data_IF_353748346924
#
_entry.id   IF_353748346924
#
_cell.length_a   1.000
_cell.length_b   1.000
_cell.length_c   1.000
_cell.angle_alpha   90.00
_cell.angle_beta   90.00
_cell.angle_gamma   90.00
#
_symmetry.space_group_name_H-M   'P 1'
#
loop_
_entity.id
_entity.type
_entity.pdbx_description
1 polymer ?
#
# COMPACT_ATOMS: atom_id res chain seq x y z
N UNK A 1 -22.07 21.47 -7.89
CA UNK A 1 -21.09 21.03 -9.00
C UNK A 1 -21.10 20.08 -8.82
N UNK A 2 -21.84 18.99 -9.47
CA UNK A 2 -22.48 17.57 -9.41
C UNK A 2 -22.22 16.99 -10.76
N UNK A 3 -21.65 15.75 -10.34
CA UNK A 3 -21.65 14.75 -11.15
C UNK A 3 -20.39 13.97 -10.74
N UNK A 4 -20.57 12.62 -10.25
CA UNK A 4 -21.10 11.73 -11.71
C UNK A 4 -21.51 10.31 -10.22
N UNK A 5 -23.03 10.56 -10.00
CA UNK A 5 -23.68 9.14 -10.23
C UNK A 5 -24.57 9.27 -10.97
N UNK A 6 -24.66 7.54 -11.49
CA UNK A 6 -25.44 7.59 -13.04
C UNK A 6 -24.58 7.58 -14.20
N UNK A 7 -23.75 6.27 -14.46
CA UNK A 7 -24.10 6.09 -15.98
C UNK A 7 -23.58 4.70 -15.91
N UNK A 8 -24.07 3.41 -15.87
CA UNK A 8 -24.28 2.66 -16.83
C UNK A 8 -25.40 1.82 -15.96
N UNK A 9 -26.51 2.01 -16.46
CA UNK A 9 -28.05 1.11 -16.59
C UNK A 9 -28.99 1.83 -17.66
N UNK A 10 -28.14 0.94 -18.99
CA UNK A 10 -29.02 0.15 -20.16
C UNK A 10 -28.03 0.52 -21.22
N UNK A 11 -27.81 -0.86 -21.65
CA UNK A 11 -27.37 -0.83 -23.14
C UNK A 11 -26.71 -2.58 -22.59
N UNK A 12 -26.89 -3.75 -22.88
CA UNK A 12 -27.54 -3.96 -23.80
C UNK A 12 -28.59 -4.85 -23.68
N UNK A 13 -29.50 -5.42 -23.92
CA UNK A 13 -31.11 -6.52 -24.59
C UNK A 13 -30.74 -6.46 -26.21
N UNK A 14 -29.96 -7.50 -26.19
CA UNK A 14 -29.19 -7.86 -27.86
C UNK A 14 -28.11 -8.44 -27.59
N UNK A 15 -28.24 -9.93 -28.28
CA UNK A 15 -26.89 -11.10 -28.53
C UNK A 15 -25.88 -10.49 -28.84
N UNK A 16 -25.09 -11.18 -27.55
CA UNK A 16 -23.43 -10.84 -27.59
C UNK A 16 -23.21 -11.79 -26.59
N UNK A 17 -22.61 -13.00 -26.00
CA UNK A 17 -22.14 -13.39 -24.96
C UNK A 17 -20.57 -12.70 -24.17
N UNK A 18 -21.01 -11.48 -23.97
CA UNK A 18 -19.78 -10.62 -23.21
C UNK A 18 -19.60 -10.85 -21.66
N UNK A 19 -19.55 -12.03 -21.33
CA UNK A 19 -18.83 -12.16 -20.27
C UNK A 19 -17.78 -11.15 -19.47
N UNK A 20 -18.20 -10.52 -18.46
CA UNK A 20 -17.43 -9.74 -17.96
C UNK A 20 -16.46 -10.66 -17.68
N UNK A 21 -14.93 -10.16 -17.67
CA UNK A 21 -13.88 -11.18 -17.74
C UNK A 21 -13.63 -11.72 -16.38
N UNK A 22 -13.91 -12.71 -15.57
CA UNK A 22 -13.26 -13.44 -14.45
C UNK A 22 -12.18 -12.60 -13.90
N UNK A 23 -12.15 -12.12 -12.90
CA UNK A 23 -10.98 -11.88 -12.40
C UNK A 23 -9.83 -12.90 -12.20
N UNK A 24 -8.96 -12.56 -12.77
CA UNK A 24 -7.64 -13.84 -12.97
C UNK A 24 -7.28 -14.03 -11.64
N UNK A 25 -7.18 -13.33 -10.54
CA UNK A 25 -6.86 -13.73 -9.12
C UNK A 25 -7.53 -12.49 -8.12
N UNK A 26 -7.41 -12.67 -6.62
CA UNK A 26 -7.54 -12.26 -5.47
C UNK A 26 -6.57 -11.81 -4.33
N UNK A 27 -6.15 -10.80 -4.11
CA UNK A 27 -5.39 -10.09 -3.20
C UNK A 27 -5.84 -10.59 -2.15
N UNK A 28 -4.92 -11.59 -1.48
CA UNK A 28 -4.80 -12.25 -0.21
C UNK A 28 -4.85 -11.43 1.15
N UNK A 29 -3.60 -10.84 0.71
CA UNK A 29 -2.96 -9.84 1.67
C UNK A 29 -2.12 -8.73 1.12
N UNK A 30 -2.21 -7.34 2.06
CA UNK A 30 -1.16 -6.35 1.36
C UNK A 30 -0.33 -6.09 3.02
N UNK A 31 1.31 -6.08 2.56
CA UNK A 31 2.26 -6.16 3.66
C UNK A 31 2.60 -4.90 3.27
N UNK A 32 3.18 -3.82 3.86
CA UNK A 32 4.02 -2.34 3.61
C UNK A 32 5.56 -2.26 4.73
N UNK A 33 6.42 -2.30 4.03
CA UNK A 33 7.71 -2.37 4.53
C UNK A 33 7.87 -0.76 4.91
N UNK A 34 7.61 -0.10 6.04
CA UNK A 34 8.14 1.51 5.91
C UNK A 34 9.71 1.57 6.21
N UNK A 35 10.11 1.01 6.86
CA UNK A 35 11.76 1.20 6.95
C UNK A 35 12.07 -0.15 6.29
N UNK A 36 12.86 -0.11 5.14
CA UNK A 36 13.96 -0.89 4.62
C UNK A 36 14.82 -1.82 5.56
N UNK A 37 14.51 -3.18 5.12
CA UNK A 37 15.24 -4.60 6.03
C UNK A 37 14.54 -4.66 7.46
N UNK A 38 13.72 -4.09 7.84
CA UNK A 38 12.40 -4.13 9.14
C UNK A 38 11.58 -5.45 9.06
N UNK A 39 10.46 -5.66 9.70
CA UNK A 39 9.14 -6.23 9.68
C UNK A 39 8.26 -5.48 8.98
N UNK A 40 7.88 -5.53 8.18
CA UNK A 40 5.98 -5.54 7.41
C UNK A 40 5.11 -5.39 8.27
N UNK A 41 4.00 -4.67 8.18
CA UNK A 41 2.96 -4.28 8.75
C UNK A 41 1.36 -5.35 7.79
N UNK A 42 0.76 -5.91 8.08
CA UNK A 42 0.46 -6.19 7.58
C UNK A 42 -1.30 -5.24 7.65
N UNK A 43 -1.87 -5.16 6.69
CA UNK A 43 -2.79 -3.73 6.64
C UNK A 43 -4.44 -4.40 5.73
N UNK A 44 -5.30 -4.09 5.57
CA UNK A 44 -6.50 -4.30 5.10
C UNK A 44 -6.71 -3.71 3.61
N UNK A 45 -5.86 -2.02 3.68
CA UNK A 45 -5.60 -1.90 2.28
C UNK A 45 -4.42 -0.54 2.02
N UNK A 46 -4.33 -0.14 0.86
CA UNK A 46 -2.99 0.51 0.78
C UNK A 46 -2.95 1.49 -0.88
N UNK A 47 -2.87 2.81 -0.18
CA UNK A 47 -2.58 3.48 -1.43
C UNK A 47 -2.00 3.69 -2.47
N UNK A 48 -2.28 3.62 -3.41
CA UNK A 48 -1.02 3.13 -4.76
C UNK A 48 -0.86 4.75 -4.96
N UNK A 49 0.55 5.06 -5.23
CA UNK A 49 1.46 6.11 -5.57
C UNK A 49 2.14 5.90 -6.74
N UNK A 50 2.81 6.35 -7.28
CA UNK A 50 4.03 6.79 -8.70
C UNK A 50 4.86 5.79 -8.28
N UNK A 51 5.20 5.39 -6.98
CA UNK A 51 6.44 5.00 -6.54
C UNK A 51 6.30 3.71 -5.99
N UNK A 52 4.73 3.18 -5.61
CA UNK A 52 4.63 1.59 -5.16
C UNK A 52 3.51 2.27 -4.12
N UNK A 53 3.09 1.63 -2.92
CA UNK A 53 1.89 1.37 -1.76
C UNK A 53 2.98 3.10 -1.44
N UNK A 54 1.69 3.75 -0.59
CA UNK A 54 2.14 4.91 0.53
C UNK A 54 2.98 4.00 1.61
N UNK A 55 3.55 4.81 1.95
CA UNK A 55 4.65 4.13 2.97
C UNK A 55 5.73 2.86 2.82
N UNK A 56 5.86 2.30 1.59
CA UNK A 56 6.71 1.30 1.01
C UNK A 56 8.03 2.27 1.16
N UNK A 57 8.62 0.96 1.94
CA UNK A 57 10.35 1.51 1.54
C UNK A 57 10.97 3.05 1.88
N UNK A 58 9.96 4.04 2.45
CA UNK A 58 10.34 5.34 2.43
C UNK A 58 11.64 5.71 3.98
N UNK A 59 11.84 4.87 4.33
CA UNK A 59 13.30 4.80 5.33
C UNK A 59 13.80 4.10 4.84
N UNK A 60 15.37 4.14 5.85
CA UNK A 60 16.53 3.32 5.43
C UNK A 60 16.99 3.56 7.03
N UNK A 61 17.55 2.13 7.83
CA UNK A 61 18.67 2.30 8.73
C UNK A 61 20.20 3.32 8.46
N UNK A 62 20.63 4.05 8.67
CA UNK A 62 22.33 4.03 8.46
C UNK A 62 22.96 4.10 9.82
N UNK A 63 24.30 3.93 9.43
CA UNK A 63 25.37 4.04 10.40
C UNK A 63 25.79 5.05 10.48
N UNK A 64 26.54 4.82 11.68
CA UNK A 64 27.24 6.71 11.55
C UNK A 64 28.40 7.15 10.48
N UNK A 65 28.48 6.30 9.94
CA UNK A 65 29.30 6.97 8.42
C UNK A 65 28.17 6.81 7.51
N UNK A 66 27.22 7.04 7.50
CA UNK A 66 26.13 7.25 5.99
C UNK A 66 26.07 5.87 5.34
N UNK A 67 26.46 4.45 5.78
CA UNK A 67 26.06 3.31 4.99
C UNK A 67 24.56 3.31 5.43
N UNK A 68 23.93 2.52 4.50
CA UNK A 68 22.69 1.43 4.97
C UNK A 68 22.80 0.10 5.13
N UNK A 69 22.31 0.01 6.60
CA UNK A 69 22.44 -1.04 7.13
C UNK A 69 20.91 -1.94 6.34
N UNK A 70 21.36 -3.48 6.02
CA UNK A 70 20.35 -3.98 5.39
C UNK A 70 20.18 -5.39 6.22
N UNK A 71 19.28 -6.11 6.09
CA UNK A 71 19.45 -7.58 7.03
C UNK A 71 19.98 -8.45 6.58
N UNK A 72 20.60 -8.59 5.01
CA UNK A 72 22.01 -8.88 4.77
C UNK A 72 23.04 -9.20 5.23
N UNK A 73 23.08 -8.24 6.19
CA UNK A 73 24.74 -8.16 6.85
C UNK A 73 24.07 -7.91 8.09
N UNK A 74 22.91 -7.59 8.65
CA UNK A 74 22.48 -7.29 10.64
C UNK A 74 21.07 -8.13 10.38
N UNK A 75 20.56 -9.38 9.65
CA UNK A 75 19.44 -10.22 9.86
C UNK A 75 18.63 -10.02 11.24
N UNK A 76 19.29 -9.80 12.09
CA UNK A 76 18.37 -8.70 13.58
C UNK A 76 17.46 -7.52 13.47
N UNK A 77 17.45 -7.01 12.01
CA UNK A 77 16.64 -6.06 11.03
C UNK A 77 15.06 -6.33 11.24
N UNK A 78 15.36 -7.93 11.26
CA UNK A 78 13.86 -8.31 10.98
C UNK A 78 12.76 -8.65 11.75
N UNK A 79 13.57 -8.65 12.78
CA UNK A 79 13.02 -8.66 14.30
C UNK A 79 12.51 -7.14 14.90
N UNK A 80 12.82 -6.05 14.28
CA UNK A 80 12.55 -4.76 14.23
C UNK A 80 11.01 -4.42 14.03
N UNK A 81 10.15 -4.21 15.12
CA UNK A 81 8.80 -4.15 14.88
C UNK A 81 8.67 -2.64 14.34
N UNK A 82 7.92 -3.15 13.39
CA UNK A 82 7.48 -0.83 12.91
C UNK A 82 5.96 -1.05 13.48
N UNK A 83 5.34 0.39 13.78
CA UNK A 83 4.01 0.20 14.15
C UNK A 83 4.01 1.81 13.68
N UNK A 84 2.63 2.06 12.98
CA UNK A 84 2.28 3.34 12.32
C UNK A 84 0.39 3.26 12.69
N UNK A 85 0.12 4.94 12.96
CA UNK A 85 -1.63 4.62 13.42
C UNK A 85 -1.91 3.92 12.14
N UNK A 86 -3.27 3.04 12.09
CA UNK A 86 -3.80 2.49 11.17
C UNK A 86 -4.72 3.67 10.26
N UNK A 87 -4.70 4.87 10.88
CA UNK A 87 -5.12 5.78 10.09
C UNK A 87 -4.39 6.26 9.04
N UNK A 88 -2.81 6.10 8.87
CA UNK A 88 -2.28 6.09 7.88
C UNK A 88 -2.60 5.90 7.00
N UNK A 89 -2.97 4.68 6.59
CA UNK A 89 -3.05 4.14 5.59
C UNK A 89 -4.54 4.21 4.74
N UNK A 90 -4.99 5.31 5.00
CA UNK A 90 -6.16 5.83 4.60
C UNK A 90 -5.94 7.25 3.51
N UNK A 91 -6.89 6.72 2.70
CA UNK A 91 -6.44 7.29 1.51
C UNK A 91 -5.99 9.22 1.56
N UNK A 92 -6.78 9.47 2.64
CA UNK A 92 -6.88 11.10 2.56
C UNK A 92 -6.31 11.43 4.10
N UNK A 93 -5.53 10.70 4.84
CA UNK A 93 -4.49 11.04 6.05
C UNK A 93 -3.66 11.64 5.27
N UNK A 94 -3.77 12.79 6.60
CA UNK A 94 -3.37 14.19 6.72
C UNK A 94 -1.97 13.88 7.62
N UNK A 95 -0.32 13.84 7.90
CA UNK A 95 0.12 14.33 9.41
C UNK A 95 -0.65 15.13 10.18
N UNK A 96 -0.86 14.87 11.15
CA UNK A 96 -1.51 15.95 12.48
C UNK A 96 0.01 16.95 12.43
N UNK A 97 -0.47 18.32 12.59
CA UNK A 97 1.54 19.27 12.48
C UNK A 97 1.69 19.43 14.02
N UNK A 98 1.08 18.56 14.88
CA UNK A 98 1.22 18.59 16.35
C UNK A 98 2.30 17.07 16.49
N UNK A 99 2.50 16.34 15.57
CA UNK A 99 3.20 14.81 15.81
C UNK A 99 4.56 15.06 14.21
#
# INVERSE_FOLDING_TARGET
MEKAASFLSSLVAGGGGGGSPEPAATVQSITIYPIKSCRGISVPQATITATGFRWDRQWMVVNAKGRAVTQRVEPSLALVEVDMPPEAFAEDWQPHPDY
#
